data_IF_786348975899
#
_entry.id   IF_786348975899
#
_cell.length_a   1.000
_cell.length_b   1.000
_cell.length_c   1.000
_cell.angle_alpha   90.00
_cell.angle_beta   90.00
_cell.angle_gamma   90.00
#
_symmetry.space_group_name_H-M   'P 1'
#
loop_
_entity.id
_entity.type
_entity.pdbx_description
1 polymer ?
#
# COMPACT_ATOMS: atom_id res chain seq x y z
N UNK A 1 -16.17 -22.84 -10.78
CA UNK A 1 -14.91 -22.20 -11.44
C UNK A 1 -14.27 -21.22 -10.09
N UNK A 2 -13.01 -21.74 -9.99
CA UNK A 2 -12.20 -21.03 -9.36
C UNK A 2 -11.94 -19.48 -9.71
N UNK A 3 -12.54 -18.20 -8.72
CA UNK A 3 -12.61 -17.17 -9.58
C UNK A 3 -10.89 -16.48 -9.42
N UNK A 4 -10.51 -16.65 -10.82
CA UNK A 4 -8.82 -17.01 -10.82
C UNK A 4 -8.51 -15.26 -10.81
N UNK A 5 -9.37 -14.69 -11.26
CA UNK A 5 -9.13 -13.07 -11.73
C UNK A 5 -9.00 -12.13 -10.47
N UNK A 6 -9.66 -12.78 -9.69
CA UNK A 6 -10.22 -12.28 -8.04
C UNK A 6 -8.92 -12.18 -7.11
N UNK A 7 -8.34 -13.86 -7.07
CA UNK A 7 -7.48 -14.39 -6.05
C UNK A 7 -6.15 -13.59 -6.80
N UNK A 8 -5.81 -13.12 -8.11
CA UNK A 8 -5.49 -12.48 -8.49
C UNK A 8 -5.12 -11.14 -7.92
N UNK A 9 -6.30 -10.22 -8.18
CA UNK A 9 -6.04 -9.21 -7.28
C UNK A 9 -5.96 -8.82 -6.28
N UNK A 10 -6.49 -9.64 -5.28
CA UNK A 10 -6.20 -10.23 -4.01
C UNK A 10 -5.01 -10.13 -3.62
N UNK A 11 -4.03 -11.33 -4.67
CA UNK A 11 -2.36 -11.49 -4.47
C UNK A 11 -1.49 -9.88 -4.39
N UNK A 12 -2.05 -8.92 -5.57
CA UNK A 12 -1.33 -8.31 -5.88
C UNK A 12 -1.35 -7.34 -5.22
N UNK A 13 -2.69 -6.87 -4.67
CA UNK A 13 -2.84 -5.78 -3.38
C UNK A 13 -2.24 -6.06 -2.13
N UNK A 14 -2.25 -7.26 -1.85
CA UNK A 14 -1.34 -8.10 -0.62
C UNK A 14 0.05 -7.79 -1.24
N UNK A 15 0.18 -7.94 -2.44
CA UNK A 15 2.06 -7.44 -2.46
C UNK A 15 2.56 -6.17 -2.08
N UNK A 16 1.98 -5.46 -2.98
CA UNK A 16 1.98 -3.83 -2.52
C UNK A 16 2.50 -3.67 -1.53
N UNK A 17 1.18 -4.11 -0.25
CA UNK A 17 1.23 -3.47 1.12
C UNK A 17 2.44 -4.23 1.33
N UNK A 18 2.60 -5.61 1.64
CA UNK A 18 3.37 -6.21 1.90
C UNK A 18 5.22 -5.57 1.71
N UNK A 19 5.09 -5.11 0.84
CA UNK A 19 6.27 -4.60 0.28
C UNK A 19 6.79 -3.18 0.53
N UNK A 20 5.44 -2.22 0.53
CA UNK A 20 5.74 -1.14 1.59
C UNK A 20 6.15 -1.45 3.18
N UNK A 21 5.29 -2.36 3.79
CA UNK A 21 5.42 -2.44 5.59
C UNK A 21 6.85 -2.93 5.17
N UNK A 22 7.91 -3.48 4.43
CA UNK A 22 9.09 -4.27 4.56
C UNK A 22 10.22 -3.27 4.08
N UNK A 23 9.39 -2.38 3.08
CA UNK A 23 10.75 -0.73 2.78
C UNK A 23 10.34 0.40 4.29
N UNK A 24 9.30 -0.19 5.03
CA UNK A 24 9.62 0.46 6.18
C UNK A 24 10.24 0.19 7.30
N UNK A 25 10.06 -1.50 7.25
CA UNK A 25 11.16 -2.05 8.07
C UNK A 25 12.84 -1.59 7.69
N UNK A 26 13.19 -1.35 6.63
CA UNK A 26 14.37 -1.00 6.61
C UNK A 26 14.82 0.63 6.39
N UNK A 27 13.75 1.50 6.02
CA UNK A 27 13.94 3.20 5.54
C UNK A 27 13.03 4.09 6.53
N UNK A 28 12.08 3.06 7.44
CA UNK A 28 11.56 3.93 8.12
C UNK A 28 11.91 5.03 9.04
N UNK A 29 13.15 5.10 9.59
CA UNK A 29 14.04 5.56 10.37
C UNK A 29 14.39 7.24 9.39
N UNK A 30 14.75 7.24 8.06
CA UNK A 30 14.74 8.17 6.83
C UNK A 30 13.53 8.63 6.46
N UNK A 31 13.23 9.94 6.85
CA UNK A 31 11.88 10.71 6.35
C UNK A 31 11.94 10.55 4.72
N UNK A 32 12.81 10.94 4.18
CA UNK A 32 12.70 10.92 2.55
C UNK A 32 12.05 9.72 2.24
N UNK A 33 13.23 8.72 2.56
CA UNK A 33 13.01 7.09 2.01
C UNK A 33 11.98 6.77 2.34
N UNK A 34 11.39 7.14 3.50
CA UNK A 34 9.61 7.12 3.81
C UNK A 34 8.55 7.87 3.16
N UNK A 35 8.96 8.97 2.66
CA UNK A 35 7.51 9.72 2.19
C UNK A 35 7.37 9.01 0.35
N UNK A 36 9.33 8.84 0.14
CA UNK A 36 9.10 7.71 -1.06
C UNK A 36 8.35 6.91 -1.63
N UNK A 37 8.81 5.67 -0.41
CA UNK A 37 8.05 4.92 -0.34
C UNK A 37 6.54 4.42 -0.27
N UNK A 38 6.04 5.44 0.53
CA UNK A 38 4.71 5.81 0.48
C UNK A 38 3.73 6.36 -1.16
N UNK A 39 4.31 7.35 -1.06
CA UNK A 39 3.81 7.83 -2.62
C UNK A 39 4.15 6.53 -3.81
N UNK A 40 5.16 5.63 -3.96
CA UNK A 40 5.54 4.80 -4.53
C UNK A 40 4.07 3.40 -4.56
N UNK A 41 3.86 3.28 -3.47
CA UNK A 41 3.15 1.98 -3.08
C UNK A 41 1.84 2.85 -3.05
N UNK A 42 1.40 3.84 -2.84
CA UNK A 42 0.07 4.84 -3.75
C UNK A 42 -0.12 4.46 -4.97
N UNK A 43 0.71 5.02 -6.22
CA UNK A 43 0.79 4.75 -7.31
C UNK A 43 1.17 3.26 -7.75
N UNK A 44 1.27 2.48 -7.12
CA UNK A 44 1.04 1.17 -7.75
C UNK A 44 -0.44 0.87 -7.62
N UNK A 45 -1.33 1.01 -6.38
CA UNK A 45 -2.17 0.64 -6.28
C UNK A 45 -3.64 1.09 -7.32
N UNK A 46 -3.00 2.66 -7.37
CA UNK A 46 -4.02 3.26 -8.31
C UNK A 46 -3.78 2.68 -9.64
N UNK A 47 -2.59 2.45 -10.12
CA UNK A 47 -2.50 1.92 -11.36
C UNK A 47 -3.02 0.87 -11.76
N UNK A 48 -2.73 -0.39 -10.15
CA UNK A 48 -3.50 -1.47 -10.37
C UNK A 48 -5.19 -1.50 -10.62
N UNK A 49 -5.55 -0.95 -9.69
CA UNK A 49 -6.78 -0.07 -10.23
C UNK A 49 -7.25 0.59 -11.12
N UNK A 50 -6.56 1.08 -11.97
CA UNK A 50 -6.71 1.49 -13.53
C UNK A 50 -6.88 0.48 -14.31
N UNK A 51 -6.06 -0.50 -14.49
CA UNK A 51 -5.66 -2.03 -15.20
C UNK A 51 -7.30 -2.87 -14.91
N UNK A 52 -7.65 -2.56 -13.46
CA UNK A 52 -8.86 -3.22 -13.71
C UNK A 52 -10.13 -2.76 -14.28
N UNK A 53 -9.69 -1.78 -14.23
CA UNK A 53 -11.42 -0.81 -14.77
C UNK A 53 -12.44 -1.35 -15.86
N UNK A 54 -13.13 -2.12 -15.30
CA UNK A 54 -14.03 -2.94 -16.29
C UNK A 54 -14.42 -4.33 -15.61
N UNK A 55 -13.32 -4.71 -14.04
CA UNK A 55 -14.02 -5.42 -13.69
C UNK A 55 -14.40 -5.62 -11.86
N UNK A 56 -15.89 -5.64 -11.87
CA UNK A 56 -16.45 -5.37 -10.67
C UNK A 56 -16.09 -4.56 -9.17
N UNK A 57 -16.80 -4.84 -8.60
CA UNK A 57 -16.84 -3.94 -6.76
C UNK A 57 -16.00 -4.53 -6.29
N UNK A 58 -15.08 -5.70 -6.31
CA UNK A 58 -14.51 -6.39 -5.61
C UNK A 58 -13.17 -5.51 -5.66
N UNK A 59 -12.34 -5.11 -6.92
CA UNK A 59 -11.29 -4.49 -6.90
C UNK A 59 -11.81 -2.66 -6.39
N UNK A 60 -12.22 -2.29 -6.19
CA UNK A 60 -12.54 -1.04 -5.15
C UNK A 60 -12.35 -1.07 -3.59
N UNK A 61 -12.93 -2.18 -3.48
CA UNK A 61 -13.24 -2.56 -2.11
C UNK A 61 -11.71 -2.98 -1.65
N UNK A 62 -10.66 -3.90 -2.37
CA UNK A 62 -8.99 -3.88 -2.29
C UNK A 62 -8.17 -2.83 -2.26
N UNK A 63 -8.98 -1.77 -3.32
CA UNK A 63 -8.48 -0.70 -3.20
C UNK A 63 -8.27 0.12 -1.97
N UNK A 64 -9.57 0.32 -1.91
CA UNK A 64 -10.03 0.96 -0.38
C UNK A 64 -8.81 0.20 0.91
N UNK A 65 -9.45 -0.72 0.74
CA UNK A 65 -8.25 -1.77 2.11
C UNK A 65 -7.04 -1.49 2.27
N UNK A 66 -5.72 -1.41 1.08
CA UNK A 66 -4.82 -1.07 0.74
C UNK A 66 -4.24 0.43 1.04
N UNK A 67 -5.06 1.20 0.60
CA UNK A 67 -4.58 2.80 0.93
C UNK A 67 -4.75 2.94 2.07
N UNK A 68 -5.73 2.43 2.92
CA UNK A 68 -6.13 2.58 4.10
C UNK A 68 -5.07 2.04 4.83
N UNK A 69 -4.73 0.82 4.57
CA UNK A 69 -3.85 0.30 5.43
C UNK A 69 -2.18 1.08 5.61
N UNK A 70 -1.56 1.05 4.18
CA UNK A 70 -0.41 1.67 4.22
C UNK A 70 -0.40 3.10 4.25
N UNK A 71 -1.85 4.07 4.45
CA UNK A 71 -1.84 5.31 5.35
C UNK A 71 -1.94 4.75 6.70
N UNK A 72 -2.33 4.32 7.20
CA UNK A 72 -2.21 3.69 8.89
C UNK A 72 -0.83 3.55 9.08
N UNK A 73 0.06 2.79 8.73
CA UNK A 73 1.17 2.26 9.02
C UNK A 73 2.59 3.65 8.37
N UNK A 74 1.97 4.69 7.63
CA UNK A 74 2.30 5.93 6.95
C UNK A 74 2.81 6.42 8.43
N UNK A 75 1.46 6.94 9.11
CA UNK A 75 1.07 7.75 9.75
C UNK A 75 1.56 7.17 11.46
N UNK A 76 1.93 6.31 11.37
CA UNK A 76 2.22 5.58 12.95
C UNK A 76 3.53 5.71 12.72
N UNK A 77 4.29 5.44 11.63
CA UNK A 77 6.24 5.49 12.09
C UNK A 77 6.41 7.13 12.05
N UNK A 78 5.74 8.25 11.19
CA UNK A 78 5.58 9.43 10.86
C UNK A 78 5.60 9.83 12.86
N UNK A 79 4.50 9.65 13.13
CA UNK A 79 4.39 10.04 14.56
C UNK A 79 5.70 9.42 15.68
N UNK A 80 6.06 7.94 15.38
CA UNK A 80 6.92 7.81 16.19
C UNK A 80 8.27 8.60 15.94
N UNK A 81 8.71 8.98 14.85
CA UNK A 81 10.43 9.33 14.06
C UNK A 81 9.91 11.18 14.99
N UNK A 82 9.24 11.59 15.05
CA UNK A 82 8.69 13.39 15.33
C UNK A 82 9.36 13.03 16.75
N UNK A 83 8.66 11.92 17.86
CA UNK A 83 9.11 11.74 19.13
C UNK A 83 10.39 11.48 19.05
N UNK A 84 11.17 10.72 18.16
CA UNK A 84 12.51 10.95 18.27
C UNK A 84 13.61 11.96 18.49
N UNK A 85 13.06 13.10 17.91
CA UNK A 85 13.67 14.06 16.65
C UNK A 85 13.00 15.43 18.36
N UNK A 86 12.31 15.45 18.61
CA UNK A 86 11.99 16.22 20.39
C UNK A 86 12.77 15.37 21.22
#
# INVERSE_FOLDING_TARGET
>A
MVNTKNDYYIKEYERIVNRFIWNISIYGSMSDCYDACYQEAVDEIEKLYEKAYGSEDITSGLRNWALNTIKRYYLMNKKKVSEWVS
#
